data_IF_369301129227
#
_entry.id   IF_369301129227
#
_cell.length_a   1.000
_cell.length_b   1.000
_cell.length_c   1.000
_cell.angle_alpha   90.00
_cell.angle_beta   90.00
_cell.angle_gamma   90.00
#
_symmetry.space_group_name_H-M   'P 1'
#
loop_
_entity.id
_entity.type
_entity.pdbx_description
1 polymer ?
#
# COMPACT_ATOMS: atom_id res chain seq x y z
N UNK A 1 23.31 -6.52 28.46
CA UNK A 1 22.48 -5.68 27.40
C UNK A 1 21.01 -6.19 27.92
N UNK A 2 19.70 -4.70 28.23
CA UNK A 2 18.83 -4.69 28.26
C UNK A 2 17.79 -4.88 26.88
N UNK A 3 17.27 -6.05 26.55
CA UNK A 3 15.91 -6.21 25.80
C UNK A 3 15.09 -5.04 24.96
N UNK A 4 15.66 -3.82 25.54
CA UNK A 4 15.16 -2.73 25.04
C UNK A 4 16.24 -1.78 23.95
N UNK A 5 17.33 -2.16 23.91
CA UNK A 5 18.03 -1.24 23.42
C UNK A 5 18.90 -2.45 22.38
N UNK A 6 18.31 -3.23 21.70
CA UNK A 6 18.85 -3.71 20.63
C UNK A 6 18.18 -3.26 19.76
N UNK A 7 19.22 -3.32 18.18
CA UNK A 7 18.58 -3.24 17.01
C UNK A 7 17.19 -3.57 16.32
N UNK A 8 17.15 -4.85 16.97
CA UNK A 8 15.45 -5.77 16.95
C UNK A 8 14.65 -5.58 17.61
N UNK A 9 15.11 -4.74 18.74
CA UNK A 9 13.04 -3.88 19.44
C UNK A 9 13.21 -3.04 18.88
N UNK A 10 14.16 -2.25 17.99
CA UNK A 10 13.78 -0.97 17.56
C UNK A 10 13.10 -1.04 16.23
N UNK A 11 13.74 -2.47 15.64
CA UNK A 11 12.66 -2.58 14.07
C UNK A 11 11.52 -3.40 14.75
N UNK A 12 11.12 -3.97 15.61
CA UNK A 12 9.96 -4.29 16.12
C UNK A 12 8.90 -3.16 16.16
N UNK A 13 9.47 -2.07 17.33
CA UNK A 13 8.74 -1.13 17.55
C UNK A 13 8.47 -0.06 16.22
N UNK A 14 9.37 0.05 15.30
CA UNK A 14 8.85 0.78 14.07
C UNK A 14 8.03 -0.64 13.31
N UNK A 15 8.22 -1.63 13.08
CA UNK A 15 6.69 -2.33 12.59
C UNK A 15 5.25 -2.38 13.23
N UNK A 16 5.46 -2.09 15.03
CA UNK A 16 3.75 -2.29 15.69
C UNK A 16 4.01 -0.65 14.97
N UNK A 17 4.49 0.25 15.00
CA UNK A 17 4.14 1.98 14.71
C UNK A 17 3.80 1.98 13.18
N UNK A 18 4.32 1.06 12.45
CA UNK A 18 3.49 0.96 11.25
C UNK A 18 2.48 0.32 10.75
N UNK A 19 1.91 -0.47 11.57
CA UNK A 19 0.28 -1.24 12.10
C UNK A 19 -0.84 -0.31 11.75
N UNK A 20 -0.22 1.02 12.43
CA UNK A 20 -1.32 2.25 12.43
C UNK A 20 -1.91 2.87 11.10
N UNK A 21 -0.79 2.63 10.28
CA UNK A 21 -0.78 3.55 9.37
C UNK A 21 -1.44 2.72 7.74
N UNK A 22 -3.11 2.56 8.13
CA UNK A 22 -3.56 1.84 7.01
C UNK A 22 -3.40 2.76 5.05
N UNK A 23 -3.80 1.70 4.49
CA UNK A 23 -3.60 2.30 3.43
C UNK A 23 -5.11 2.99 2.86
N UNK A 24 -5.15 3.69 1.78
CA UNK A 24 -5.81 4.21 1.25
C UNK A 24 -7.17 3.13 1.09
N UNK A 25 -6.73 2.36 0.05
CA UNK A 25 -7.09 0.65 -0.04
C UNK A 25 -7.84 -0.13 1.09
N UNK A 26 -7.17 -0.45 2.09
CA UNK A 26 -8.10 -0.42 3.45
C UNK A 26 -8.99 0.33 3.98
N UNK A 27 -8.88 1.87 3.99
CA UNK A 27 -9.92 2.34 4.30
C UNK A 27 -11.10 2.42 3.48
N UNK A 28 -10.78 2.20 1.82
CA UNK A 28 -11.89 1.44 1.24
C UNK A 28 -12.34 0.52 2.13
N UNK A 29 -11.80 -0.38 2.15
CA UNK A 29 -12.61 -2.03 1.65
C UNK A 29 -13.60 -1.60 3.51
N UNK A 30 -13.18 -0.87 4.22
CA UNK A 30 -13.58 -0.60 5.86
C UNK A 30 -14.90 0.47 5.52
N UNK A 31 -15.25 1.44 4.48
CA UNK A 31 -15.93 2.12 4.23
C UNK A 31 -17.11 1.39 3.90
N UNK A 32 -16.98 0.55 2.46
CA UNK A 32 -17.23 -0.33 1.95
C UNK A 32 -18.37 -1.00 2.62
N UNK A 33 -17.65 -2.02 3.43
CA UNK A 33 -18.14 -2.83 4.36
C UNK A 33 -19.05 -2.34 5.13
N UNK A 34 -19.42 -1.29 6.00
CA UNK A 34 -19.86 -0.32 6.51
C UNK A 34 -21.36 -0.52 5.89
N UNK A 35 -21.40 -0.06 4.70
CA UNK A 35 -22.30 0.49 3.60
C UNK A 35 -22.80 -1.03 3.03
N UNK A 36 -21.82 -1.70 2.49
CA UNK A 36 -22.55 -2.80 1.81
C UNK A 36 -23.38 -4.14 3.04
N UNK A 37 -22.25 -4.13 3.96
CA UNK A 37 -22.91 -4.97 5.07
C UNK A 37 -24.53 -4.88 5.58
N UNK A 38 -24.95 -4.03 5.75
CA UNK A 38 -26.58 -3.37 5.98
C UNK A 38 -27.40 -3.29 4.95
N UNK A 39 -26.76 -3.65 3.95
CA UNK A 39 -27.58 -3.62 2.43
C UNK A 39 -27.78 -4.81 2.22
N UNK A 40 -26.76 -5.94 2.77
CA UNK A 40 -26.98 -7.14 2.31
C UNK A 40 -27.92 -7.83 3.41
N UNK A 41 -27.76 -7.71 4.65
CA UNK A 41 -28.48 -8.09 5.98
C UNK A 41 -29.92 -8.40 5.29
N UNK A 42 -30.32 -6.69 5.03
CA UNK A 42 -31.68 -6.33 5.11
C UNK A 42 -32.28 -6.77 3.54
N UNK A 43 -31.77 -6.70 2.66
CA UNK A 43 -32.10 -7.80 1.76
C UNK A 43 -31.90 -9.32 1.81
N UNK A 44 -31.53 -10.32 2.68
CA UNK A 44 -31.93 -11.20 3.01
C UNK A 44 -32.53 -11.12 4.01
N UNK A 45 -33.11 -10.59 4.79
CA UNK A 45 -34.50 -10.32 6.06
C UNK A 45 -35.50 -10.32 5.06
N UNK A 46 -35.24 -9.35 4.00
CA UNK A 46 -36.62 -9.10 3.17
C UNK A 46 -36.98 -10.49 1.92
N UNK A 47 -36.10 -11.39 1.74
CA UNK A 47 -36.10 -12.42 1.18
C UNK A 47 -36.69 -13.57 1.44
N UNK A 48 -36.18 -13.63 3.35
CA UNK A 48 -36.75 -14.34 4.04
C UNK A 48 -38.40 -13.78 4.47
N UNK A 49 -38.29 -13.06 4.91
CA UNK A 49 -40.04 -12.79 5.19
C UNK A 49 -40.84 -12.57 3.84
N UNK A 50 -40.99 -11.43 2.99
CA UNK A 50 -41.63 -11.19 2.05
C UNK A 50 -42.35 -12.38 1.34
N UNK A 51 -41.28 -13.57 0.87
CA UNK A 51 -41.93 -14.71 0.13
C UNK A 51 -42.91 -15.68 1.05
N UNK A 52 -42.30 -15.92 2.03
CA UNK A 52 -42.80 -16.41 3.32
C UNK A 52 -44.25 -15.85 3.19
N UNK A 53 -44.60 -14.45 3.92
CA UNK A 53 -45.89 -14.16 3.85
C UNK A 53 -46.62 -14.23 2.37
N UNK A 54 -45.90 -14.04 1.69
CA UNK A 54 -46.62 -14.45 0.11
C UNK A 54 -47.17 -16.02 0.28
N UNK A 55 -46.18 -16.74 0.17
CA UNK A 55 -46.47 -18.35 -0.24
C UNK A 55 -47.39 -18.50 0.81
N UNK A 56 -47.94 -18.10 2.36
CA UNK A 56 -48.50 -18.59 3.17
C UNK A 56 -50.03 -17.41 3.07
N UNK A 57 -49.65 -16.41 2.21
CA UNK A 57 -51.33 -15.57 2.67
C UNK A 57 -51.73 -16.08 1.30
N UNK A 58 -50.96 -16.19 -0.13
CA UNK A 58 -51.84 -16.42 -1.33
C UNK A 58 -51.75 -18.11 -1.51
N UNK A 59 -50.70 -18.89 -1.30
CA UNK A 59 -51.22 -20.26 -1.65
C UNK A 59 -51.36 -21.03 -0.33
N UNK A 60 -51.64 -20.84 0.71
CA UNK A 60 -52.27 -21.19 1.56
C UNK A 60 -50.80 -22.56 2.16
N UNK A 61 -49.85 -22.11 2.28
CA UNK A 61 -49.22 -23.21 2.77
C UNK A 61 -48.95 -23.10 3.85
N UNK A 62 -48.35 -23.98 5.20
CA UNK A 62 -48.02 -23.80 6.47
C UNK A 62 -46.97 -22.73 6.50
N UNK A 63 -46.97 -21.84 7.38
CA UNK A 63 -45.93 -20.72 7.88
C UNK A 63 -44.52 -21.64 7.78
N UNK A 64 -44.96 -22.70 8.63
CA UNK A 64 -43.28 -23.32 9.34
C UNK A 64 -42.83 -23.67 8.05
N UNK A 65 -43.28 -24.57 6.74
CA UNK A 65 -42.90 -24.96 6.05
C UNK A 65 -42.36 -24.12 5.05
N UNK A 66 -42.90 -23.10 4.52
CA UNK A 66 -42.79 -21.70 3.86
C UNK A 66 -41.45 -20.86 4.26
N UNK A 67 -41.68 -20.67 5.58
CA UNK A 67 -40.33 -20.01 6.13
C UNK A 67 -38.89 -20.66 6.22
N UNK A 68 -38.94 -22.46 6.77
CA UNK A 68 -37.52 -23.00 6.58
C UNK A 68 -37.07 -23.09 5.25
N UNK A 69 -38.05 -23.18 4.21
CA UNK A 69 -37.41 -23.00 2.65
C UNK A 69 -36.75 -20.93 2.56
N UNK A 70 -37.49 -20.38 2.55
CA UNK A 70 -37.19 -19.01 2.60
C UNK A 70 -35.99 -18.23 3.09
N UNK A 71 -35.61 -19.36 4.36
CA UNK A 71 -34.64 -18.79 5.58
C UNK A 71 -33.28 -19.26 5.21
N UNK A 72 -33.55 -20.77 4.06
CA UNK A 72 -32.20 -21.57 3.50
C UNK A 72 -32.10 -20.99 2.48
N UNK A 73 -32.86 -20.10 2.20
CA UNK A 73 -32.52 -19.47 0.44
C UNK A 73 -31.86 -17.80 0.75
N UNK A 74 -32.42 -17.38 2.25
CA UNK A 74 -31.82 -16.06 2.34
C UNK A 74 -30.15 -16.30 3.16
N UNK A 75 -30.05 -17.23 3.98
CA UNK A 75 -29.02 -17.72 4.46
C UNK A 75 -27.81 -18.10 3.31
N UNK A 76 -28.65 -18.47 2.49
CA UNK A 76 -27.53 -19.01 1.01
C UNK A 76 -27.10 -18.01 0.22
N UNK A 77 -27.80 -16.98 0.14
CA UNK A 77 -27.57 -15.37 -0.22
C UNK A 77 -27.09 -14.78 0.36
N UNK A 78 -26.86 -14.59 1.79
CA UNK A 78 -25.54 -14.31 2.92
C UNK A 78 -24.12 -14.53 2.57
N UNK A 79 -24.23 -15.76 2.78
CA UNK A 79 -22.86 -16.80 2.00
C UNK A 79 -22.45 -16.22 1.10
N UNK A 80 -23.14 -16.46 -0.39
CA UNK A 80 -22.74 -16.21 -1.44
C UNK A 80 -22.03 -14.53 -1.94
N UNK A 81 -23.42 -13.70 -1.22
CA UNK A 81 -22.84 -12.22 -1.34
C UNK A 81 -21.57 -11.44 -0.49
N UNK A 82 -21.01 -12.81 0.36
CA UNK A 82 -19.93 -12.38 0.79
C UNK A 82 -18.82 -11.92 -0.14
N UNK A 83 -18.17 -10.31 0.13
CA UNK A 83 -17.16 -10.04 -0.34
C UNK A 83 -15.76 -10.77 -0.04
N UNK A 84 -15.89 -11.86 0.34
CA UNK A 84 -14.45 -12.38 0.81
C UNK A 84 -13.10 -12.30 0.27
N UNK A 85 -13.28 -12.67 -1.06
CA UNK A 85 -11.99 -12.24 -1.82
C UNK A 85 -11.29 -10.52 -2.13
N UNK A 86 -12.20 -9.94 -2.29
CA UNK A 86 -11.91 -8.76 -1.97
C UNK A 86 -11.43 -8.40 -0.52
N UNK A 87 -11.89 -8.51 0.17
CA UNK A 87 -11.41 -8.21 1.91
C UNK A 87 -10.31 -8.52 2.23
N UNK A 88 -9.85 -9.89 2.05
CA UNK A 88 -8.42 -10.99 1.43
C UNK A 88 -7.63 -10.17 1.22
N UNK A 89 -7.82 -10.38 -0.76
CA UNK A 89 -7.23 -10.30 -1.50
C UNK A 89 -5.87 -8.88 -0.82
N UNK A 90 -6.23 -7.58 -0.87
CA UNK A 90 -5.63 -6.51 -0.26
C UNK A 90 -4.89 -6.38 0.65
N UNK A 91 -5.33 -7.07 1.68
CA UNK A 91 -4.40 -6.74 2.83
C UNK A 91 -3.24 -7.89 2.05
N UNK A 92 -3.24 -8.94 1.70
CA UNK A 92 -2.46 -10.18 1.66
C UNK A 92 -1.33 -9.72 0.25
N UNK A 93 -2.09 -8.73 -0.51
CA UNK A 93 -1.37 -8.25 -1.60
C UNK A 93 0.10 -7.37 -1.04
N UNK A 94 -1.08 -6.74 0.13
CA UNK A 94 0.21 -5.87 0.75
C UNK A 94 1.22 -6.24 1.62
N UNK A 95 0.92 -7.21 2.18
CA UNK A 95 2.01 -8.81 2.96
C UNK A 95 2.89 -8.87 2.17
N UNK A 96 2.27 -9.36 0.85
CA UNK A 96 3.44 -10.06 -0.14
C UNK A 96 4.19 -8.99 -0.47
N UNK A 97 3.93 -7.87 -0.77
CA UNK A 97 4.77 -7.12 -0.93
C UNK A 97 5.80 -6.37 -0.26
N UNK A 98 5.44 -5.97 1.11
CA UNK A 98 6.26 -5.58 2.10
C UNK A 98 7.50 -6.75 2.46
N UNK A 99 6.94 -8.31 2.35
CA UNK A 99 7.33 -9.49 2.60
C UNK A 99 8.42 -9.21 1.21
N UNK A 100 8.42 -9.15 -0.16
CA UNK A 100 9.43 -9.00 -0.78
C UNK A 100 10.53 -8.07 -1.08
N UNK A 101 10.15 -6.89 -0.38
CA UNK A 101 10.69 -6.12 -0.16
C UNK A 101 11.85 -6.31 1.01
N UNK A 102 11.42 -6.58 2.12
CA UNK A 102 12.57 -7.09 2.96
C UNK A 102 13.38 -8.53 2.53
N UNK A 103 13.23 -9.17 1.50
CA UNK A 103 13.95 -10.08 1.17
C UNK A 103 14.89 -9.14 0.32
N UNK A 104 14.90 -8.15 -0.34
CA UNK A 104 15.71 -7.02 -1.42
C UNK A 104 16.52 -6.02 -0.04
N UNK A 105 16.15 -6.45 1.44
CA UNK A 105 17.18 -5.64 2.39
C UNK A 105 16.21 -4.34 2.96
N UNK A 106 14.78 -4.40 2.02
CA UNK A 106 14.39 -2.92 2.43
C UNK A 106 13.51 -3.21 3.01
N UNK A 107 13.23 -1.85 4.31
CA UNK A 107 11.90 -1.95 5.14
C UNK A 107 11.23 -0.83 4.48
N UNK A 108 10.41 -1.53 4.57
CA UNK A 108 8.73 -0.42 3.79
C UNK A 108 7.79 -0.66 5.47
N UNK A 109 7.63 0.86 5.92
CA UNK A 109 7.09 1.14 7.14
C UNK A 109 5.49 1.24 7.26
N UNK A 110 5.18 0.07 6.51
CA UNK A 110 3.65 0.17 6.21
C UNK A 110 3.18 0.04 4.71
N UNK A 111 1.99 -0.02 4.56
CA UNK A 111 1.17 -0.58 3.39
C UNK A 111 0.99 0.87 2.35
N UNK A 112 0.46 1.64 3.37
CA UNK A 112 0.56 3.25 2.49
C UNK A 112 1.87 3.63 2.13
N UNK A 113 2.94 3.62 2.57
CA UNK A 113 4.27 3.96 1.70
C UNK A 113 4.23 3.21 0.41
N UNK A 114 3.93 1.79 0.40
CA UNK A 114 4.30 1.02 -0.67
C UNK A 114 3.11 1.61 -1.74
N UNK A 115 1.48 2.36 -1.09
CA UNK A 115 0.61 2.67 -2.30
C UNK A 115 1.43 3.62 -2.52
N UNK A 116 1.56 4.85 -1.72
CA UNK A 116 2.67 6.05 -2.33
C UNK A 116 3.78 6.13 -3.23
N UNK A 117 4.39 4.88 -3.47
CA UNK A 117 5.25 4.55 -3.69
C UNK A 117 5.38 4.79 -5.43
N UNK A 118 4.10 4.01 -5.54
CA UNK A 118 3.46 3.72 -6.90
C UNK A 118 3.09 4.74 -7.49
N UNK A 119 2.85 6.20 -6.78
CA UNK A 119 2.22 7.73 -7.63
C UNK A 119 3.54 8.61 -7.30
N UNK A 120 4.86 7.86 -7.13
CA UNK A 120 5.95 8.91 -7.06
C UNK A 120 6.07 9.33 -8.45
N UNK A 121 6.63 10.05 -8.66
CA UNK A 121 7.06 11.43 -10.14
C UNK A 121 8.12 11.77 -10.18
N UNK A 122 8.68 12.15 -9.05
CA UNK A 122 9.75 13.34 -8.26
C UNK A 122 10.55 12.81 -7.55
N UNK A 123 11.61 12.40 -7.91
CA UNK A 123 12.95 11.93 -6.89
C UNK A 123 13.68 13.08 -6.71
N UNK A 124 14.01 13.29 -5.54
CA UNK A 124 14.73 13.93 -5.19
C UNK A 124 16.57 13.19 -4.26
N UNK A 125 17.31 13.50 -4.79
CA UNK A 125 18.53 12.41 -4.51
C UNK A 125 19.74 14.09 -3.91
N UNK A 126 19.99 13.33 -2.62
CA UNK A 126 21.39 13.83 -1.62
C UNK A 126 22.41 13.64 -2.43
N UNK A 127 23.79 14.31 -3.16
CA UNK A 127 24.90 14.29 -3.23
C UNK A 127 26.00 13.29 -3.05
N UNK A 128 25.85 13.60 -1.75
CA UNK A 128 27.05 12.87 -0.93
C UNK A 128 26.69 12.22 -0.35
N UNK A 129 27.65 10.72 -0.56
CA UNK A 129 27.03 9.60 -0.28
C UNK A 129 25.94 8.54 -1.32
N UNK A 130 25.15 9.75 -1.41
CA UNK A 130 24.10 8.46 -2.30
C UNK A 130 24.50 8.37 -4.06
N UNK A 131 24.42 9.49 -4.62
CA UNK A 131 25.11 9.61 -6.09
C UNK A 131 25.86 9.57 -6.51
N UNK A 132 27.23 10.36 -5.44
CA UNK A 132 28.95 9.87 -5.26
C UNK A 132 29.39 9.25 -4.20
N UNK A 133 30.92 8.83 -3.78
CA UNK A 133 31.41 8.07 -3.02
C UNK A 133 31.30 8.13 -1.50
N UNK A 134 31.53 9.95 -1.21
CA UNK A 134 31.41 10.68 -0.05
C UNK A 134 32.99 10.89 0.16
N UNK A 135 33.70 10.28 -0.37
CA UNK A 135 35.48 11.01 -0.10
C UNK A 135 35.18 12.36 0.50
N UNK A 136 35.92 12.72 2.24
CA UNK A 136 36.18 13.41 2.43
C UNK A 136 37.34 14.07 1.72
N UNK A 137 38.24 13.69 1.32
CA UNK A 137 39.80 13.82 1.25
C UNK A 137 40.20 13.91 -0.10
N UNK A 138 39.46 13.57 -1.02
CA UNK A 138 39.53 13.85 -2.84
C UNK A 138 37.76 14.29 -3.25
N UNK A 139 38.59 14.87 -4.67
CA UNK A 139 37.14 15.04 -5.43
C UNK A 139 36.16 14.29 -5.68
N UNK A 140 34.76 14.29 -5.11
CA UNK A 140 34.44 13.63 -4.89
C UNK A 140 32.87 12.85 -6.25
N UNK A 141 33.85 11.38 -6.22
CA UNK A 141 33.37 11.02 -7.23
C UNK A 141 32.14 10.39 -7.81
N UNK A 142 31.97 10.07 -8.66
CA UNK A 142 29.81 9.65 -9.17
C UNK A 142 30.33 8.32 -9.20
N UNK A 143 29.17 7.44 -7.99
CA UNK A 143 29.34 5.99 -7.96
C UNK A 143 28.94 5.67 -9.34
N UNK A 144 29.78 4.48 -10.33
CA UNK A 144 29.53 4.03 -11.11
C UNK A 144 27.98 3.54 -11.63
N UNK A 145 27.50 2.94 -10.56
CA UNK A 145 25.86 2.75 -10.73
C UNK A 145 24.85 3.60 -10.69
N UNK A 146 25.31 4.89 -10.27
CA UNK A 146 24.32 6.14 -10.04
C UNK A 146 23.74 6.45 -11.21
N UNK A 147 24.69 6.34 -12.40
CA UNK A 147 24.00 6.51 -13.89
C UNK A 147 22.61 5.78 -14.64
N UNK A 148 23.00 4.40 -13.97
CA UNK A 148 22.30 3.27 -14.63
C UNK A 148 20.93 3.59 -13.74
N UNK A 149 21.25 3.96 -12.47
CA UNK A 149 19.89 4.02 -11.30
C UNK A 149 18.85 5.30 -12.08
N UNK A 150 19.46 6.52 -11.92
CA UNK A 150 18.43 7.22 -12.83
C UNK A 150 18.09 6.66 -13.94
N UNK A 151 18.85 6.73 -14.94
CA UNK A 151 17.82 5.84 -16.28
C UNK A 151 17.36 5.32 -15.76
N UNK A 152 17.07 4.04 -15.44
CA UNK A 152 16.28 2.76 -15.04
C UNK A 152 15.31 3.67 -14.28
N UNK A 153 15.40 4.52 -13.24
CA UNK A 153 14.10 5.39 -13.02
C UNK A 153 13.48 5.52 -13.97
N UNK A 154 13.82 6.67 -14.93
CA UNK A 154 13.40 7.26 -16.25
C UNK A 154 12.44 6.32 -16.80
N UNK A 155 13.02 5.10 -17.28
CA UNK A 155 12.68 4.26 -17.74
C UNK A 155 11.09 3.05 -17.01
N UNK A 156 11.07 3.60 -15.65
CA UNK A 156 10.42 3.11 -14.58
C UNK A 156 8.95 3.95 -14.94
N UNK A 157 8.92 5.10 -15.43
CA UNK A 157 8.08 6.34 -15.68
C UNK A 157 8.25 7.56 -14.75
N UNK A 158 9.66 7.70 -13.84
CA UNK A 158 10.11 8.62 -13.38
C UNK A 158 10.03 9.75 -14.12
N UNK A 159 9.16 11.25 -13.65
CA UNK A 159 9.38 12.24 -15.17
C UNK A 159 10.61 13.03 -14.46
N UNK A 160 10.75 13.29 -12.85
CA UNK A 160 11.69 14.50 -12.57
C UNK A 160 12.30 13.99 -11.35
N UNK A 161 13.55 13.88 -11.80
CA UNK A 161 14.69 13.50 -11.07
C UNK A 161 15.97 14.32 -10.82
N UNK A 162 15.93 14.61 -9.26
CA UNK A 162 16.49 16.20 -8.71
C UNK A 162 17.61 15.75 -8.02
N UNK A 163 18.71 16.48 -8.05
CA UNK A 163 19.70 16.98 -7.25
C UNK A 163 19.44 17.70 -6.25
N UNK A 164 20.24 17.52 -5.10
CA UNK A 164 19.88 18.85 -4.05
C UNK A 164 21.39 18.32 -3.34
N UNK A 165 22.32 19.51 -3.32
CA UNK A 165 23.43 19.52 -2.15
C UNK A 165 23.37 20.82 -1.84
N UNK A 166 24.92 21.23 -0.33
CA UNK A 166 25.57 22.25 -0.09
C UNK A 166 26.62 22.52 -0.93
N UNK A 167 26.70 21.74 -2.04
CA UNK A 167 28.00 22.29 -2.57
C UNK A 167 28.44 23.55 -3.63
N UNK A 168 29.20 23.70 -4.15
CA UNK A 168 29.17 25.23 -4.81
C UNK A 168 28.63 24.73 -6.31
N UNK A 169 28.04 25.85 -7.02
CA UNK A 169 27.31 25.66 -7.94
C UNK A 169 27.99 24.60 -9.39
N UNK A 170 29.09 24.86 -9.43
CA UNK A 170 30.08 24.17 -10.79
C UNK A 170 30.44 22.72 -10.33
N UNK A 171 30.30 22.46 -9.27
CA UNK A 171 30.52 21.20 -8.60
C UNK A 171 29.64 20.73 -8.82
N UNK A 172 27.80 20.80 -8.34
CA UNK A 172 26.89 20.39 -8.22
C UNK A 172 26.62 19.95 -10.23
N UNK A 173 26.78 21.07 -11.03
CA UNK A 173 26.39 20.92 -12.25
C UNK A 173 27.06 20.03 -12.85
N UNK A 174 28.56 19.64 -12.47
CA UNK A 174 29.42 18.85 -13.25
C UNK A 174 28.65 17.52 -12.92
N UNK A 175 28.67 17.20 -11.80
CA UNK A 175 28.11 15.88 -11.19
C UNK A 175 26.57 15.54 -11.60
N UNK A 176 25.79 16.46 -11.63
CA UNK A 176 24.39 16.18 -12.04
C UNK A 176 24.07 16.12 -13.37
N UNK A 177 24.90 16.71 -14.39
CA UNK A 177 25.25 16.37 -15.46
C UNK A 177 25.58 14.97 -15.82
N UNK A 178 26.54 14.21 -15.41
CA UNK A 178 27.31 12.83 -15.69
C UNK A 178 26.58 12.26 -14.73
N UNK A 179 25.51 12.29 -13.67
CA UNK A 179 24.29 11.28 -13.25
C UNK A 179 23.21 11.40 -14.30
N UNK A 180 23.25 12.54 -15.23
CA UNK A 180 21.45 12.77 -15.72
C UNK A 180 20.46 13.19 -15.05
N UNK A 181 20.17 14.23 -14.18
CA UNK A 181 19.34 14.62 -13.38
C UNK A 181 18.84 15.79 -14.49
N UNK A 182 17.48 15.88 -13.60
CA UNK A 182 16.75 16.88 -14.69
C UNK A 182 16.65 18.44 -13.77
N UNK A 183 16.81 18.22 -12.37
CA UNK A 183 17.25 19.48 -12.27
C UNK A 183 18.20 19.37 -11.02
N UNK A 184 19.18 20.52 -10.24
CA UNK A 184 20.14 20.33 -9.65
C UNK A 184 19.55 22.02 -8.73
N UNK A 185 19.47 21.59 -7.58
CA UNK A 185 19.85 22.54 -6.62
C UNK A 185 21.15 22.41 -5.63
N UNK A 186 22.01 23.80 -5.80
CA UNK A 186 22.95 23.95 -4.79
C UNK A 186 23.01 24.99 -3.84
N UNK A 187 24.19 25.32 -3.17
CA UNK A 187 24.84 25.88 -1.84
C UNK A 187 23.51 26.22 -0.90
N UNK A 188 22.12 24.71 -0.82
CA UNK A 188 21.69 25.38 0.05
C UNK A 188 22.11 24.75 2.02
#
# INVERSE_FOLDING_TARGET
>A
MAFGESTASEILQLMEASGSHKSRSENFISRFARVYTPIVCYAALALAVVPTMVCTLLMGEPLGAAFEVWLYRALTFLVISCPCALVVSIPLSFFAGIGAAGRLGILVKGSRYLEMLSKVRTIVFDKTGTLTEGNIDSEDRVKSTSRLAVDTLRSEGISEIVMMTGDRREVAERIGNEVGVNRIYSEL
#
